data_IF_258757795855
#
_entry.id   IF_258757795855
#
_cell.length_a   1.000
_cell.length_b   1.000
_cell.length_c   1.000
_cell.angle_alpha   90.00
_cell.angle_beta   90.00
_cell.angle_gamma   90.00
#
_symmetry.space_group_name_H-M   'P 1'
#
loop_
_entity.id
_entity.type
_entity.pdbx_description
1 polymer ?
#
# COMPACT_ATOMS: atom_id res chain seq x y z
N UNK A 1 -22.48 -0.73 5.30
CA UNK A 1 -21.72 0.44 6.88
C UNK A 1 -21.97 1.68 5.97
N UNK A 2 -22.57 2.61 6.73
CA UNK A 2 -22.16 4.29 6.45
C UNK A 2 -20.76 4.65 6.37
N UNK A 3 -20.44 5.25 5.18
CA UNK A 3 -19.24 6.00 5.38
C UNK A 3 -19.14 7.16 6.05
N UNK A 4 -18.44 7.05 6.97
CA UNK A 4 -18.36 8.36 8.09
C UNK A 4 -17.48 9.66 7.50
N UNK A 5 -16.50 9.58 6.65
CA UNK A 5 -16.33 10.49 5.72
C UNK A 5 -16.62 11.26 4.81
N UNK A 6 -17.83 10.69 4.42
CA UNK A 6 -19.00 11.16 3.50
C UNK A 6 -19.25 13.00 4.22
N UNK A 7 -20.03 12.89 5.44
CA UNK A 7 -20.42 13.69 5.89
C UNK A 7 -19.18 15.03 6.47
N UNK A 8 -18.25 14.49 6.46
CA UNK A 8 -17.15 15.45 6.48
C UNK A 8 -16.49 16.72 5.66
N UNK A 9 -16.87 16.85 4.38
CA UNK A 9 -16.95 17.13 3.32
C UNK A 9 -17.12 18.69 3.15
N UNK A 10 -18.45 18.76 3.54
CA UNK A 10 -19.04 20.06 3.79
C UNK A 10 -18.32 21.06 4.95
N UNK A 11 -18.18 20.50 6.10
CA UNK A 11 -17.22 21.36 6.78
C UNK A 11 -15.66 22.03 6.67
N UNK A 12 -15.13 20.72 5.52
CA UNK A 12 -13.51 21.56 4.97
C UNK A 12 -13.86 22.42 5.12
N UNK A 13 -14.87 23.21 3.97
CA UNK A 13 -14.83 24.23 3.00
C UNK A 13 -15.30 25.63 4.24
N UNK A 14 -15.50 25.49 5.46
CA UNK A 14 -15.81 26.45 6.54
C UNK A 14 -14.79 26.21 7.76
N UNK A 15 -13.74 26.01 7.48
CA UNK A 15 -12.66 25.38 8.40
C UNK A 15 -11.78 26.72 8.50
N UNK A 16 -11.49 27.86 9.70
CA UNK A 16 -10.92 28.58 9.98
C UNK A 16 -9.90 28.41 9.67
N UNK A 17 -9.10 27.09 9.72
CA UNK A 17 -7.97 26.88 8.69
C UNK A 17 -7.91 27.20 7.23
N UNK A 18 -9.00 27.54 6.48
CA UNK A 18 -8.86 28.23 5.24
C UNK A 18 -8.06 28.96 4.89
N UNK A 19 -6.92 28.81 3.69
CA UNK A 19 -6.38 29.90 3.18
C UNK A 19 -7.16 30.92 2.36
N UNK A 20 -7.23 31.93 2.87
CA UNK A 20 -8.16 33.36 2.39
C UNK A 20 -7.69 33.54 1.25
N UNK A 21 -6.31 33.95 1.29
CA UNK A 21 -5.34 34.79 0.49
C UNK A 21 -4.27 34.56 0.32
N UNK A 22 -3.52 35.15 -1.35
CA UNK A 22 -2.22 34.72 -1.32
C UNK A 22 -1.48 35.38 -0.03
N UNK A 23 -0.71 34.50 0.35
CA UNK A 23 0.31 34.79 0.94
C UNK A 23 1.74 34.97 1.00
N UNK A 24 2.60 35.23 1.18
CA UNK A 24 4.34 35.49 1.23
C UNK A 24 4.63 35.49 2.64
N UNK A 25 5.99 34.59 2.79
CA UNK A 25 6.62 34.38 4.29
C UNK A 25 7.52 35.85 3.80
N UNK A 26 7.27 36.76 5.31
CA UNK A 26 7.92 38.57 4.83
C UNK A 26 9.05 37.85 5.13
N UNK A 27 10.18 37.10 4.97
CA UNK A 27 11.64 37.21 4.93
C UNK A 27 11.83 37.12 3.56
N UNK A 28 11.00 36.32 2.79
CA UNK A 28 11.04 35.85 1.35
C UNK A 28 10.48 37.16 0.16
N UNK A 29 9.33 37.94 1.01
CA UNK A 29 8.91 38.98 0.14
C UNK A 29 9.86 39.63 0.78
N UNK A 30 10.70 40.23 1.91
CA UNK A 30 11.98 41.21 1.65
C UNK A 30 13.09 41.04 0.77
N UNK A 31 13.73 39.96 0.80
CA UNK A 31 14.38 38.98 -0.32
C UNK A 31 14.28 38.29 -0.65
N UNK A 32 13.97 38.11 -2.23
CA UNK A 32 13.70 36.25 -2.32
C UNK A 32 14.98 35.80 -2.89
N UNK A 33 15.87 36.15 -3.65
CA UNK A 33 17.36 35.92 -3.41
C UNK A 33 18.07 34.81 -1.78
N UNK A 34 17.79 35.85 -1.14
CA UNK A 34 18.18 35.39 -0.20
C UNK A 34 18.07 35.94 0.82
N UNK A 35 16.39 35.07 1.28
CA UNK A 35 15.76 35.20 2.38
C UNK A 35 15.75 34.72 3.66
N UNK A 36 15.96 35.30 4.92
CA UNK A 36 16.49 35.02 6.41
C UNK A 36 15.66 33.43 6.05
N UNK A 37 16.83 32.36 7.70
CA UNK A 37 16.22 31.40 7.77
C UNK A 37 14.84 31.11 8.61
N UNK A 38 14.23 30.16 8.99
CA UNK A 38 13.27 30.04 9.68
C UNK A 38 11.83 29.67 8.92
N UNK A 39 11.85 28.98 7.70
CA UNK A 39 10.87 28.21 7.64
C UNK A 39 10.37 27.32 8.28
N UNK A 40 9.08 28.03 8.73
CA UNK A 40 8.14 27.51 10.33
C UNK A 40 7.81 28.20 11.40
N UNK A 41 8.55 28.94 10.74
CA UNK A 41 8.74 30.28 12.58
C UNK A 41 8.44 31.62 11.81
N UNK A 42 8.95 32.05 10.40
CA UNK A 42 8.71 33.19 10.14
C UNK A 42 7.07 33.26 10.13
N UNK A 43 6.83 35.12 9.42
CA UNK A 43 5.72 35.23 9.47
C UNK A 43 5.52 35.45 8.34
N UNK A 44 3.43 36.04 7.93
CA UNK A 44 3.22 35.65 6.46
C UNK A 44 2.46 37.15 5.99
N UNK A 45 2.90 37.53 5.12
CA UNK A 45 2.21 39.04 4.49
C UNK A 45 1.20 38.80 3.46
N UNK A 46 0.12 39.03 3.41
CA UNK A 46 -0.79 39.10 2.65
C UNK A 46 -0.73 39.78 1.21
N UNK A 47 -0.66 39.55 -0.11
CA UNK A 47 -0.34 39.93 -1.46
C UNK A 47 -1.48 39.94 -2.13
N UNK A 48 -1.00 40.58 -3.11
CA UNK A 48 -2.39 40.53 -4.22
C UNK A 48 -1.99 39.10 -5.16
N UNK A 49 -2.95 38.73 -6.25
CA UNK A 49 -2.28 37.52 -6.79
C UNK A 49 -1.23 38.26 -7.89
N UNK A 50 -1.23 39.42 -8.45
CA UNK A 50 -0.32 39.78 -9.39
C UNK A 50 0.72 39.72 -9.20
N UNK A 51 0.69 40.22 -7.58
CA UNK A 51 2.42 40.02 -6.72
C UNK A 51 2.56 38.71 -6.51
N UNK A 52 2.02 37.43 -6.20
CA UNK A 52 2.09 36.55 -6.05
C UNK A 52 2.38 35.40 -7.70
N UNK A 53 1.96 35.76 -8.60
CA UNK A 53 2.25 35.36 -9.80
C UNK A 53 3.43 35.85 -10.27
N UNK A 54 3.75 36.89 -10.05
CA UNK A 54 4.79 37.56 -10.59
C UNK A 54 5.90 36.82 -10.27
N UNK A 55 6.22 37.01 -8.30
CA UNK A 55 6.78 36.17 -7.78
C UNK A 55 7.17 34.65 -8.54
N UNK A 56 6.61 33.90 -8.70
CA UNK A 56 6.42 32.68 -8.90
C UNK A 56 7.46 32.49 -10.38
N UNK A 57 7.20 33.56 -11.36
CA UNK A 57 7.45 33.44 -12.68
C UNK A 57 8.81 33.75 -12.80
N UNK A 58 8.89 35.24 -11.83
CA UNK A 58 10.60 35.88 -11.69
C UNK A 58 11.75 34.47 -10.83
N UNK A 59 11.18 33.81 -10.33
CA UNK A 59 11.79 32.89 -9.62
C UNK A 59 11.82 31.48 -10.65
N UNK A 60 10.99 30.83 -10.96
CA UNK A 60 10.93 29.84 -12.18
C UNK A 60 12.36 30.30 -13.17
N UNK A 61 12.01 31.88 -13.98
CA UNK A 61 12.71 32.11 -15.07
C UNK A 61 13.83 31.92 -14.50
N UNK A 62 14.32 32.55 -13.30
CA UNK A 62 15.54 32.58 -12.86
C UNK A 62 16.63 31.74 -12.70
N UNK A 63 15.69 30.68 -12.18
CA UNK A 63 15.91 29.10 -12.12
C UNK A 63 16.42 28.60 -13.05
N UNK A 64 15.63 28.26 -14.18
CA UNK A 64 15.78 27.69 -15.45
C UNK A 64 17.03 28.18 -15.91
N UNK A 65 17.01 29.58 -16.19
CA UNK A 65 18.31 30.25 -16.51
C UNK A 65 19.50 29.56 -16.10
N UNK A 66 19.47 29.72 -14.63
CA UNK A 66 20.99 29.55 -13.96
C UNK A 66 21.38 27.57 -13.72
N UNK A 67 20.38 27.10 -13.76
CA UNK A 67 20.15 25.86 -13.05
C UNK A 67 19.89 24.63 -14.15
N UNK A 68 19.05 25.35 -15.35
CA UNK A 68 18.50 24.41 -16.26
C UNK A 68 16.90 24.05 -15.76
N UNK A 69 16.27 22.87 -16.24
CA UNK A 69 14.94 22.37 -15.99
C UNK A 69 15.02 21.59 -14.48
N UNK A 70 15.68 20.99 -14.89
CA UNK A 70 16.38 19.50 -13.81
C UNK A 70 16.45 19.94 -12.38
N UNK A 71 16.58 21.96 -12.23
CA UNK A 71 16.52 22.29 -10.85
C UNK A 71 15.67 22.61 -10.53
N UNK A 72 14.15 22.58 -10.67
CA UNK A 72 13.05 23.04 -10.08
C UNK A 72 11.97 21.56 -10.14
N UNK A 73 11.53 21.18 -8.63
CA UNK A 73 11.06 19.56 -8.72
C UNK A 73 9.67 20.30 -8.57
N UNK A 74 9.19 19.60 -9.44
CA UNK A 74 7.72 19.69 -9.65
C UNK A 74 6.87 18.01 -9.60
N UNK A 75 7.29 17.08 -9.06
CA UNK A 75 7.23 15.85 -8.50
C UNK A 75 5.38 15.93 -8.15
N UNK A 76 5.14 16.46 -6.65
CA UNK A 76 3.92 17.09 -6.09
C UNK A 76 3.34 15.74 -6.09
N UNK A 77 3.57 14.52 -5.22
CA UNK A 77 3.06 13.47 -4.93
C UNK A 77 2.39 13.40 -3.42
N UNK A 78 0.79 13.19 -3.51
CA UNK A 78 -0.15 13.31 -2.98
C UNK A 78 -1.11 13.12 -2.97
N UNK A 79 -2.22 12.57 -2.17
CA UNK A 79 -3.80 12.62 -2.89
C UNK A 79 -4.58 14.03 -2.99
N UNK A 80 -5.43 13.86 -3.96
CA UNK A 80 -6.05 15.32 -4.82
C UNK A 80 -7.08 14.96 -4.58
N UNK A 81 -8.17 16.31 -4.45
CA UNK A 81 -9.71 15.81 -4.85
C UNK A 81 -10.10 15.14 -6.61
N UNK A 82 -10.90 14.20 -6.30
CA UNK A 82 -11.43 13.99 -7.56
C UNK A 82 -11.90 14.65 -8.79
N UNK A 83 -11.77 14.71 -10.15
CA UNK A 83 -12.12 15.52 -10.93
C UNK A 83 -11.22 14.86 -12.05
N UNK A 84 -11.87 15.29 -13.38
CA UNK A 84 -11.05 14.49 -14.66
C UNK A 84 -10.72 16.35 -15.11
N UNK A 85 -10.79 17.43 -15.19
CA UNK A 85 -10.21 18.36 -15.66
C UNK A 85 -9.82 19.29 -14.14
N UNK A 86 -9.95 19.62 -13.07
CA UNK A 86 -9.76 19.44 -11.65
C UNK A 86 -8.41 18.78 -11.04
N UNK A 87 -7.81 18.31 -11.94
CA UNK A 87 -6.99 17.21 -11.39
C UNK A 87 -5.35 18.14 -11.32
N UNK A 88 -5.38 18.67 -9.99
CA UNK A 88 -3.80 19.94 -9.14
C UNK A 88 -2.53 19.40 -9.85
N UNK A 89 -2.46 18.40 -9.66
CA UNK A 89 -1.07 17.86 -10.09
C UNK A 89 -1.07 18.14 -11.65
N UNK A 90 -1.81 17.20 -12.40
CA UNK A 90 -1.73 17.34 -14.10
C UNK A 90 -1.95 18.65 -14.22
N UNK A 91 -2.37 19.96 -13.76
CA UNK A 91 -2.64 20.67 -14.14
C UNK A 91 -1.01 21.65 -13.93
N UNK A 92 -0.39 21.60 -12.62
CA UNK A 92 0.64 21.81 -12.33
C UNK A 92 1.80 21.36 -13.33
N UNK A 93 1.82 20.25 -14.07
CA UNK A 93 2.90 19.52 -14.37
C UNK A 93 2.60 19.74 -15.93
N UNK A 94 1.11 20.22 -16.52
CA UNK A 94 0.88 20.54 -17.61
C UNK A 94 1.67 22.25 -18.01
N UNK A 95 1.53 23.19 -16.60
CA UNK A 95 2.10 24.23 -16.93
C UNK A 95 3.52 24.14 -16.93
N UNK A 96 4.24 23.21 -15.82
CA UNK A 96 5.74 23.52 -15.71
C UNK A 96 6.58 22.94 -16.71
N UNK A 97 5.55 21.91 -17.91
CA UNK A 97 6.26 21.45 -19.32
C UNK A 97 6.56 22.62 -20.01
N UNK A 98 5.56 23.31 -20.12
CA UNK A 98 5.27 24.33 -20.70
C UNK A 98 6.14 25.93 -20.56
N UNK A 99 6.41 25.54 -19.44
CA UNK A 99 7.49 26.68 -18.58
C UNK A 99 8.76 26.53 -18.89
N UNK A 100 8.96 25.05 -19.44
CA UNK A 100 10.26 24.70 -20.06
C UNK A 100 11.08 23.47 -19.13
N UNK A 101 9.91 22.58 -18.28
CA UNK A 101 10.37 21.51 -18.05
C UNK A 101 10.35 21.43 -16.53
N UNK A 102 10.68 20.27 -16.22
CA UNK A 102 11.00 19.77 -14.36
C UNK A 102 11.31 18.62 -14.20
N UNK A 103 11.96 18.41 -13.04
CA UNK A 103 12.26 16.84 -12.47
C UNK A 103 11.00 16.38 -11.38
N UNK A 104 10.53 15.15 -11.99
CA UNK A 104 9.46 14.65 -11.53
C UNK A 104 9.85 13.64 -10.34
N UNK A 105 8.72 12.44 -9.86
CA UNK A 105 9.19 11.24 -9.23
C UNK A 105 8.94 9.97 -9.55
N UNK A 106 9.04 9.22 -9.21
CA UNK A 106 8.59 7.76 -9.80
C UNK A 106 8.08 7.02 -8.43
N UNK A 107 6.77 5.98 -9.02
CA UNK A 107 6.30 5.23 -7.91
C UNK A 107 5.49 6.22 -7.06
N UNK A 108 5.13 5.68 -5.62
CA UNK A 108 4.79 6.12 -4.68
C UNK A 108 4.76 5.78 -3.33
N UNK A 109 3.74 6.39 -2.22
CA UNK A 109 4.17 5.78 -1.25
C UNK A 109 3.13 4.32 -0.70
N UNK A 110 2.27 4.21 -1.58
CA UNK A 110 1.18 3.25 -1.35
C UNK A 110 2.27 1.40 -1.15
N UNK A 111 2.43 1.31 -2.41
CA UNK A 111 2.96 0.05 -2.96
C UNK A 111 4.59 0.34 -3.27
N UNK A 112 5.70 1.15 -3.31
CA UNK A 112 6.84 1.19 -3.76
C UNK A 112 7.48 0.45 -4.19
N UNK A 113 7.58 -0.89 -2.93
CA UNK A 113 8.24 -2.07 -3.24
C UNK A 113 7.65 -2.84 -4.43
N UNK A 114 6.18 -3.58 -3.39
CA UNK A 114 5.31 -3.83 -4.56
C UNK A 114 5.28 -4.38 -5.97
N UNK A 115 5.21 -2.70 -6.24
CA UNK A 115 5.23 -2.59 -7.73
C UNK A 115 6.32 -2.39 -8.62
N UNK A 116 7.55 -2.59 -7.85
CA UNK A 116 8.90 -3.09 -8.59
C UNK A 116 9.09 -4.42 -8.59
N UNK A 117 8.71 -5.46 -7.56
CA UNK A 117 8.96 -6.88 -7.34
C UNK A 117 8.39 -7.85 -8.29
N UNK A 118 6.60 -6.93 -8.25
CA UNK A 118 5.71 -7.95 -9.33
C UNK A 118 6.22 -8.47 -10.74
N UNK A 119 6.63 -7.16 -11.17
CA UNK A 119 6.82 -7.28 -12.60
C UNK A 119 8.10 -8.13 -12.90
N UNK A 120 8.90 -8.55 -11.81
CA UNK A 120 10.13 -9.65 -12.13
C UNK A 120 10.04 -10.74 -11.61
N UNK A 121 8.27 -11.24 -10.74
CA UNK A 121 8.04 -12.30 -10.43
C UNK A 121 6.73 -12.91 -11.23
N UNK A 122 5.69 -12.49 -11.54
CA UNK A 122 4.41 -12.39 -11.80
C UNK A 122 4.29 -12.02 -13.57
N UNK A 123 5.17 -10.97 -14.23
CA UNK A 123 5.34 -10.14 -15.22
C UNK A 123 4.61 -8.70 -15.43
N UNK A 124 3.56 -8.59 -13.99
CA UNK A 124 3.14 -7.37 -13.78
C UNK A 124 3.13 -6.83 -12.39
N UNK A 125 2.15 -5.34 -12.85
CA UNK A 125 2.18 -4.75 -11.54
C UNK A 125 1.75 -5.32 -10.24
N UNK A 126 0.64 -5.77 -10.48
CA UNK A 126 -0.41 -6.46 -9.70
C UNK A 126 -1.89 -5.59 -8.69
N UNK A 127 -0.78 -4.58 -8.01
CA UNK A 127 -0.87 -3.53 -7.05
C UNK A 127 -2.41 -3.26 -7.41
N UNK A 128 -2.91 -2.92 -8.51
CA UNK A 128 -3.41 -1.95 -9.40
C UNK A 128 -4.37 -2.61 -10.85
N UNK A 129 -4.40 -3.70 -10.44
CA UNK A 129 -5.40 -3.92 -11.63
C UNK A 129 -6.37 -4.51 -11.34
N UNK A 130 -7.68 -5.17 -12.05
CA UNK A 130 -9.00 -5.90 -11.95
C UNK A 130 -8.39 -7.25 -11.12
N UNK A 131 -9.59 -7.27 -9.76
CA UNK A 131 -9.42 -8.77 -8.92
C UNK A 131 -9.78 -9.72 -9.79
N UNK A 132 -9.99 -11.19 -9.13
CA UNK A 132 -11.22 -11.90 -9.20
C UNK A 132 -12.66 -11.73 -8.66
N UNK A 133 -13.57 -11.31 -9.42
CA UNK A 133 -14.76 -10.90 -9.22
C UNK A 133 -15.13 -11.29 -7.83
N UNK A 134 -16.13 -10.39 -7.23
CA UNK A 134 -16.48 -11.33 -5.55
C UNK A 134 -17.48 -12.08 -5.98
N UNK A 135 -18.63 -12.19 -6.70
CA UNK A 135 -19.57 -13.16 -7.15
C UNK A 135 -18.77 -14.75 -6.76
N UNK A 136 -17.60 -14.88 -7.71
CA UNK A 136 -17.15 -16.15 -8.10
C UNK A 136 -16.18 -16.59 -6.63
N UNK A 137 -15.70 -15.19 -6.18
CA UNK A 137 -14.47 -15.54 -4.52
C UNK A 137 -15.80 -16.14 -3.62
N UNK A 138 -16.90 -15.65 -3.97
CA UNK A 138 -17.83 -16.08 -2.62
C UNK A 138 -18.70 -17.34 -2.99
N UNK A 139 -18.57 -17.90 -4.18
CA UNK A 139 -19.19 -18.84 -4.75
C UNK A 139 -18.31 -19.68 -4.25
N UNK A 140 -17.59 -20.18 -4.90
CA UNK A 140 -16.04 -20.95 -5.25
C UNK A 140 -14.16 -20.78 -4.00
N UNK A 141 -14.86 -19.90 -3.12
CA UNK A 141 -13.79 -20.46 -1.78
C UNK A 141 -14.30 -21.05 -0.88
N UNK A 142 -13.63 -21.28 -0.21
CA UNK A 142 -13.80 -22.27 0.97
C UNK A 142 -13.10 -21.50 2.43
N UNK A 143 -12.08 -20.80 2.23
CA UNK A 143 -11.17 -20.22 3.41
C UNK A 143 -10.35 -19.15 2.83
N UNK A 144 -10.63 -17.80 3.20
CA UNK A 144 -10.63 -16.35 2.77
C UNK A 144 -9.44 -15.79 3.89
N UNK A 145 -8.19 -15.56 2.94
CA UNK A 145 -7.27 -15.14 4.30
C UNK A 145 -7.05 -13.68 4.25
N UNK A 146 -6.95 -12.79 5.30
CA UNK A 146 -6.74 -11.58 4.81
C UNK A 146 -5.32 -11.48 5.58
N UNK A 147 -4.50 -10.62 4.41
CA UNK A 147 -3.40 -10.43 5.36
C UNK A 147 -2.52 -9.08 5.08
N UNK A 148 -2.57 -8.70 6.86
CA UNK A 148 -2.00 -7.11 6.70
C UNK A 148 -2.90 -6.09 5.90
N UNK A 149 -4.27 -6.39 6.24
CA UNK A 149 -4.91 -5.80 5.79
C UNK A 149 -6.12 -5.37 6.70
N UNK A 150 -6.95 -4.02 6.54
CA UNK A 150 -8.09 -3.68 7.92
C UNK A 150 -9.27 -3.12 6.45
N UNK A 151 -9.34 -3.79 5.74
CA UNK A 151 -10.68 -3.66 4.75
C UNK A 151 -11.73 -2.70 4.91
N UNK A 152 -12.41 -2.77 6.29
CA UNK A 152 -13.41 -2.02 6.79
C UNK A 152 -12.85 -0.52 6.84
N UNK A 153 -11.55 -0.37 7.09
CA UNK A 153 -10.86 1.02 7.45
C UNK A 153 -10.78 1.63 5.68
N UNK A 154 -10.00 1.12 4.91
CA UNK A 154 -9.44 1.02 4.04
C UNK A 154 -10.09 1.72 2.74
N UNK A 155 -11.85 0.56 2.53
CA UNK A 155 -12.19 0.68 1.15
C UNK A 155 -13.37 1.90 1.58
N UNK A 156 -13.53 3.06 2.47
CA UNK A 156 -14.31 4.08 2.75
C UNK A 156 -13.65 5.18 1.31
N UNK A 157 -12.21 4.97 1.36
CA UNK A 157 -11.27 5.76 0.01
C UNK A 157 -11.60 5.12 -1.19
N UNK A 158 -11.39 6.31 -2.27
CA UNK A 158 -10.78 5.89 -3.45
C UNK A 158 -10.23 7.32 -3.79
N UNK A 159 -9.80 6.42 -5.15
CA UNK A 159 -8.68 7.33 -6.32
C UNK A 159 -9.97 8.49 -6.73
N UNK A 160 -11.10 7.67 -7.25
CA UNK A 160 -12.18 8.31 -7.34
C UNK A 160 -13.30 8.36 -7.36
N UNK A 161 -14.23 8.50 -7.91
CA UNK A 161 -15.56 8.49 -6.64
C UNK A 161 -16.04 7.02 -6.76
N UNK A 162 -16.17 6.71 -5.62
CA UNK A 162 -16.41 5.44 -5.60
C UNK A 162 -17.83 4.63 -5.54
N UNK A 163 -18.12 3.67 -5.86
CA UNK A 163 -19.63 2.88 -5.71
C UNK A 163 -19.40 2.13 -4.84
N UNK A 164 -18.87 2.55 -3.43
CA UNK A 164 -19.24 1.61 -2.09
C UNK A 164 -19.31 0.17 -1.85
N UNK A 165 -19.16 -1.00 -3.05
CA UNK A 165 -19.59 -2.08 -3.33
C UNK A 165 -18.39 -2.85 -2.31
N UNK A 166 -17.47 -2.29 -1.93
CA UNK A 166 -16.04 -2.73 -1.38
C UNK A 166 -16.70 -3.34 0.38
N UNK A 167 -17.62 -2.40 1.05
CA UNK A 167 -17.75 -3.30 1.88
C UNK A 167 -18.71 -4.08 1.92
N UNK A 168 -19.93 -3.82 1.17
CA UNK A 168 -21.00 -4.55 0.62
C UNK A 168 -20.34 -6.19 0.49
N UNK A 169 -19.57 -5.92 -0.46
CA UNK A 169 -19.08 -7.93 -0.69
C UNK A 169 -18.36 -8.03 0.66
N UNK A 170 -17.87 -7.50 1.71
CA UNK A 170 -17.07 -7.99 2.71
C UNK A 170 -18.43 -8.43 3.59
N UNK A 171 -19.28 -7.95 3.80
CA UNK A 171 -20.89 -8.38 4.59
C UNK A 171 -21.36 -9.58 4.02
N UNK A 172 -21.23 -9.88 2.41
CA UNK A 172 -21.48 -11.04 1.99
C UNK A 172 -20.56 -12.18 2.10
N UNK A 173 -19.21 -11.51 2.21
CA UNK A 173 -18.62 -12.83 2.87
C UNK A 173 -19.04 -13.38 4.04
N UNK A 174 -19.07 -12.09 5.23
CA UNK A 174 -19.63 -12.37 6.45
C UNK A 174 -21.02 -13.38 6.94
N UNK A 175 -21.93 -12.68 5.93
CA UNK A 175 -22.92 -13.83 5.86
C UNK A 175 -22.88 -14.89 4.94
N UNK A 176 -21.95 -15.31 4.83
CA UNK A 176 -21.59 -16.49 3.75
C UNK A 176 -21.15 -17.98 4.83
N UNK A 177 -20.83 -17.28 6.02
CA UNK A 177 -20.28 -18.33 6.73
C UNK A 177 -18.71 -18.92 6.79
N UNK A 178 -18.49 -18.56 6.04
CA UNK A 178 -17.02 -19.27 5.77
C UNK A 178 -15.59 -18.47 6.57
N UNK A 179 -14.83 -19.61 6.96
CA UNK A 179 -13.58 -19.18 7.34
C UNK A 179 -12.61 -18.23 7.13
N UNK A 180 -12.89 -17.25 7.88
CA UNK A 180 -11.59 -16.17 7.61
C UNK A 180 -10.34 -16.46 8.74
N UNK A 181 -9.07 -16.09 7.98
CA UNK A 181 -8.32 -16.47 9.02
C UNK A 181 -7.77 -14.75 8.48
N UNK A 182 -7.45 -14.05 9.83
CA UNK A 182 -6.95 -12.20 10.02
C UNK A 182 -5.24 -12.39 10.37
N UNK A 183 -4.67 -12.34 9.48
CA UNK A 183 -3.16 -12.56 10.07
C UNK A 183 -2.59 -10.53 9.86
N UNK A 184 -2.49 -10.36 11.20
CA UNK A 184 -2.17 -9.26 11.31
C UNK A 184 -2.12 -8.97 12.82
N UNK A 185 -0.38 -8.32 13.01
CA UNK A 185 0.02 -7.89 14.57
C UNK A 185 -1.44 -7.23 15.31
N UNK A 186 -2.00 -6.69 14.35
CA UNK A 186 -3.28 -5.92 15.06
C UNK A 186 -4.38 -6.20 14.83
N UNK A 187 -5.63 -6.25 16.04
CA UNK A 187 -6.69 -6.87 16.19
C UNK A 187 -7.65 -5.69 15.71
N UNK A 188 -7.79 -5.65 14.16
CA UNK A 188 -8.62 -4.58 13.45
C UNK A 188 -10.19 -4.37 13.66
N UNK A 189 -10.37 -3.63 13.38
CA UNK A 189 -12.20 -3.42 13.62
C UNK A 189 -12.76 -4.15 12.20
N UNK A 190 -12.04 -4.58 10.94
CA UNK A 190 -12.34 -6.10 10.26
C UNK A 190 -12.32 -7.06 10.83
N UNK A 191 -11.56 -7.26 11.95
CA UNK A 191 -11.54 -8.40 12.72
C UNK A 191 -12.73 -8.86 13.69
N UNK A 192 -12.78 -7.63 14.46
CA UNK A 192 -13.82 -7.65 14.99
C UNK A 192 -15.09 -7.44 14.34
N UNK A 193 -15.09 -7.25 12.95
CA UNK A 193 -16.30 -7.51 12.50
C UNK A 193 -16.83 -8.53 11.69
N UNK A 194 -15.92 -9.33 11.65
CA UNK A 194 -16.53 -11.14 11.72
C UNK A 194 -16.82 -12.17 12.72
N UNK A 195 -16.91 -11.38 14.20
CA UNK A 195 -17.16 -11.77 15.30
C UNK A 195 -16.29 -13.38 14.85
N UNK A 196 -16.78 -14.21 15.73
CA UNK A 196 -16.55 -16.21 16.19
C UNK A 196 -16.43 -16.44 14.56
N UNK A 197 -16.54 -15.71 13.38
CA UNK A 197 -16.16 -16.23 12.14
C UNK A 197 -14.60 -16.02 11.67
N UNK A 198 -13.81 -15.26 12.08
CA UNK A 198 -12.46 -14.72 12.18
C UNK A 198 -11.62 -15.76 13.42
N UNK A 199 -10.55 -16.49 12.79
CA UNK A 199 -9.03 -16.88 13.56
C UNK A 199 -8.41 -15.53 13.07
N UNK A 200 -7.46 -14.61 14.13
CA UNK A 200 -6.57 -14.02 14.47
C UNK A 200 -5.34 -14.57 14.44
N UNK A 201 -4.51 -14.19 14.02
CA UNK A 201 -3.38 -14.34 14.05
C UNK A 201 -2.09 -13.16 14.31
N UNK A 202 -1.60 -13.08 15.33
CA UNK A 202 -0.55 -11.93 15.18
C UNK A 202 0.48 -12.35 15.32
N UNK A 203 0.93 -12.04 14.44
CA UNK A 203 3.05 -12.02 13.85
C UNK A 203 3.68 -10.83 14.94
N UNK A 204 4.64 -10.94 15.58
CA UNK A 204 5.79 -9.89 15.51
C UNK A 204 5.84 -9.12 14.61
N UNK A 205 5.79 -7.61 14.45
CA UNK A 205 5.87 -6.98 13.33
C UNK A 205 7.04 -7.32 12.38
N UNK A 206 6.77 -7.47 11.57
CA UNK A 206 7.95 -7.21 10.15
C UNK A 206 8.31 -9.21 9.61
N UNK A 207 7.58 -9.79 10.64
CA UNK A 207 8.14 -11.22 10.55
C UNK A 207 7.52 -12.18 9.58
N UNK A 208 6.84 -11.36 8.76
CA UNK A 208 5.31 -12.40 7.94
C UNK A 208 6.08 -13.04 6.88
N UNK A 209 7.35 -12.56 6.38
CA UNK A 209 8.04 -13.59 5.44
C UNK A 209 8.20 -15.34 6.16
N UNK A 210 8.72 -14.84 7.60
CA UNK A 210 9.19 -16.49 8.73
C UNK A 210 7.82 -17.17 8.64
N UNK A 211 7.06 -16.44 8.84
CA UNK A 211 5.36 -17.36 9.31
C UNK A 211 5.29 -18.20 7.32
N UNK A 212 5.18 -17.53 6.40
CA UNK A 212 5.25 -18.05 5.43
C UNK A 212 6.12 -18.82 4.99
N UNK A 213 7.89 -18.74 5.27
CA UNK A 213 8.28 -20.01 5.17
C UNK A 213 8.00 -20.60 5.93
N UNK A 214 7.63 -20.76 7.22
CA UNK A 214 7.08 -21.80 8.03
C UNK A 214 5.91 -22.83 7.18
N UNK A 215 4.87 -21.80 6.82
CA UNK A 215 3.58 -22.83 6.37
C UNK A 215 4.38 -23.24 5.12
N UNK A 216 4.89 -22.88 4.15
CA UNK A 216 5.45 -23.50 3.15
C UNK A 216 6.79 -24.49 3.04
N UNK A 217 7.54 -24.61 4.34
CA UNK A 217 8.58 -25.68 4.71
C UNK A 217 7.43 -26.80 5.39
N UNK A 218 6.12 -26.49 6.15
CA UNK A 218 5.12 -27.61 6.31
C UNK A 218 4.85 -28.05 5.18
N UNK A 219 3.56 -27.56 4.11
CA UNK A 219 3.45 -27.84 2.82
C UNK A 219 4.79 -29.32 2.14
N UNK A 220 5.38 -28.59 2.06
CA UNK A 220 7.10 -28.97 1.37
C UNK A 220 7.28 -30.78 2.14
N UNK A 221 7.20 -30.20 3.38
CA UNK A 221 7.60 -31.66 4.18
C UNK A 221 6.34 -32.78 4.31
N UNK A 222 5.45 -32.06 4.39
CA UNK A 222 3.97 -33.09 4.33
C UNK A 222 3.70 -33.54 3.14
N UNK A 223 4.28 -32.71 1.90
CA UNK A 223 3.86 -33.29 0.41
C UNK A 223 2.82 -33.15 -0.30
N UNK A 224 1.97 -31.63 0.38
CA UNK A 224 0.61 -30.63 0.00
C UNK A 224 1.28 -29.92 -0.71
N UNK A 225 2.38 -29.57 -1.09
CA UNK A 225 2.34 -28.44 -2.37
C UNK A 225 2.19 -29.24 -3.73
N UNK A 226 1.86 -28.10 -4.72
CA UNK A 226 1.85 -29.01 -5.97
C UNK A 226 2.79 -28.87 -6.73
N UNK A 227 3.31 -30.14 -6.80
CA UNK A 227 4.48 -30.22 -7.47
C UNK A 227 4.12 -29.77 -9.33
N UNK A 228 3.06 -30.16 -9.77
CA UNK A 228 2.64 -30.05 -11.05
C UNK A 228 2.44 -28.59 -11.58
N UNK A 229 1.73 -27.99 -10.75
CA UNK A 229 1.75 -26.39 -10.50
C UNK A 229 3.62 -25.61 -10.48
N UNK A 230 3.88 -25.99 -9.87
CA UNK A 230 5.52 -25.64 -9.51
C UNK A 230 6.18 -25.61 -10.89
N UNK A 231 6.24 -27.38 -11.51
CA UNK A 231 7.10 -27.73 -12.20
C UNK A 231 6.57 -26.98 -14.02
N UNK A 232 5.09 -27.03 -13.58
CA UNK A 232 5.06 -26.37 -15.26
C UNK A 232 4.77 -24.87 -15.50
N UNK A 233 4.35 -24.01 -13.93
CA UNK A 233 3.64 -22.18 -14.28
C UNK A 233 5.08 -21.50 -13.30
N UNK A 234 5.77 -22.24 -13.04
CA UNK A 234 7.35 -21.93 -12.05
C UNK A 234 8.77 -21.94 -12.66
N UNK A 235 9.54 -21.32 -12.27
CA UNK A 235 10.98 -21.51 -12.34
C UNK A 235 11.78 -21.06 -10.80
N UNK A 236 12.62 -22.26 -10.80
CA UNK A 236 13.79 -21.85 -9.70
C UNK A 236 13.01 -22.35 -8.45
N UNK A 237 12.13 -23.36 -8.49
CA UNK A 237 11.64 -23.84 -7.31
C UNK A 237 12.77 -24.60 -6.62
N UNK A 238 13.74 -25.74 -7.52
CA UNK A 238 14.54 -26.30 -7.01
C UNK A 238 15.29 -25.54 -5.82
N UNK A 239 16.14 -24.47 -6.19
CA UNK A 239 16.56 -23.78 -5.40
C UNK A 239 16.11 -23.16 -4.32
N UNK A 240 14.73 -22.59 -4.51
CA UNK A 240 13.84 -22.32 -3.50
C UNK A 240 14.05 -23.02 -2.48
N UNK A 241 13.87 -24.68 -2.75
CA UNK A 241 13.42 -25.85 -2.00
C UNK A 241 14.56 -26.19 -1.44
N UNK A 242 16.04 -26.05 -1.77
CA UNK A 242 17.45 -26.10 -0.92
C UNK A 242 17.32 -24.60 -0.16
N UNK A 243 17.10 -23.70 -0.25
CA UNK A 243 16.95 -22.68 1.03
C UNK A 243 15.54 -23.03 1.75
N UNK A 244 15.10 -23.86 1.58
CA UNK A 244 13.60 -24.06 2.74
C UNK A 244 13.74 -25.03 3.99
N UNK A 245 14.70 -26.07 2.92
CA UNK A 245 15.06 -27.34 3.65
C UNK A 245 16.18 -27.01 4.68
N UNK A 246 16.90 -25.78 4.53
CA UNK A 246 18.15 -25.09 4.59
C UNK A 246 19.88 -26.22 3.91
N UNK A 247 19.47 -26.78 3.00
CA UNK A 247 20.86 -27.22 2.73
C UNK A 247 21.63 -26.14 2.17
N UNK A 248 21.32 -25.02 1.61
CA UNK A 248 22.35 -23.89 1.02
C UNK A 248 22.29 -23.12 2.69
N UNK A 249 21.98 -23.07 3.51
CA UNK A 249 22.61 -22.33 4.85
C UNK A 249 22.55 -22.53 6.50
N UNK A 250 21.99 -24.34 5.92
CA UNK A 250 21.91 -24.98 7.84
C UNK A 250 21.00 -24.40 8.43
N UNK A 251 19.82 -23.92 7.64
CA UNK A 251 18.83 -23.49 8.59
C UNK A 251 17.34 -23.78 7.71
N UNK A 252 16.67 -25.22 8.51
CA UNK A 252 15.36 -25.03 7.91
C UNK A 252 14.67 -24.50 8.52
N UNK A 253 13.32 -23.76 7.30
CA UNK A 253 12.79 -23.03 7.61
C UNK A 253 11.55 -23.33 8.07
N UNK A 254 11.49 -24.44 9.21
CA UNK A 254 10.58 -25.20 10.09
C UNK A 254 9.26 -24.22 10.87
N UNK A 255 8.47 -24.91 10.76
CA UNK A 255 7.43 -24.12 11.84
C UNK A 255 7.32 -23.87 12.84
N UNK A 256 8.93 -24.91 13.79
CA UNK A 256 9.67 -24.23 15.08
C UNK A 256 10.35 -23.08 14.76
N UNK A 257 11.16 -23.21 13.73
CA UNK A 257 11.91 -21.49 13.47
C UNK A 257 10.90 -20.14 13.32
N UNK A 258 10.19 -20.73 12.42
CA UNK A 258 9.43 -19.75 12.36
C UNK A 258 7.90 -18.90 13.56
N UNK A 259 7.91 -19.93 14.51
CA UNK A 259 7.80 -19.42 15.57
C UNK A 259 8.31 -18.90 16.58
N UNK A 260 9.53 -19.07 16.86
CA UNK A 260 10.61 -18.42 17.24
C UNK A 260 10.39 -16.90 16.96
N UNK A 261 10.55 -16.85 15.95
CA UNK A 261 10.67 -16.00 15.12
C UNK A 261 9.40 -14.92 15.19
N UNK A 262 8.37 -15.23 14.91
CA UNK A 262 6.93 -14.87 14.45
C UNK A 262 5.86 -14.24 15.85
N UNK A 263 6.64 -15.85 16.99
CA UNK A 263 5.78 -15.52 17.77
C UNK A 263 4.73 -16.46 17.80
N UNK A 264 4.22 -16.97 16.60
CA UNK A 264 3.29 -17.54 16.26
C UNK A 264 3.41 -18.85 16.97
N UNK A 265 2.38 -19.75 17.76
CA UNK A 265 2.76 -21.12 17.80
C UNK A 265 2.78 -21.88 16.80
N UNK A 266 3.60 -22.88 16.92
CA UNK A 266 4.20 -24.06 15.57
C UNK A 266 3.14 -24.69 15.29
N UNK A 267 2.09 -25.12 16.42
CA UNK A 267 0.82 -25.35 16.12
C UNK A 267 0.09 -24.92 15.06
N UNK A 268 -0.01 -23.63 15.79
CA UNK A 268 -0.81 -22.75 14.58
C UNK A 268 -0.48 -22.61 13.29
N UNK A 269 1.03 -22.43 12.93
CA UNK A 269 1.33 -22.46 12.12
C UNK A 269 1.12 -23.69 10.93
N UNK A 270 1.39 -24.88 11.64
CA UNK A 270 1.35 -26.27 11.05
C UNK A 270 -0.39 -26.18 10.25
N UNK A 271 -1.27 -25.89 11.48
CA UNK A 271 -2.81 -25.54 11.35
C UNK A 271 -3.10 -24.82 10.22
N UNK A 272 -2.46 -23.73 10.01
CA UNK A 272 -2.54 -22.56 9.01
C UNK A 272 -2.45 -23.75 7.58
N UNK A 273 -0.99 -23.95 7.42
CA UNK A 273 -0.66 -24.66 6.33
C UNK A 273 -1.60 -25.85 5.94
N UNK A 274 -2.18 -26.32 6.66
CA UNK A 274 -2.67 -27.62 6.22
C UNK A 274 -4.62 -27.53 6.21
N UNK A 275 -4.94 -26.36 6.76
CA UNK A 275 -6.59 -25.73 5.90
C UNK A 275 -6.22 -25.34 4.99
N UNK A 276 -4.86 -24.46 4.53
CA UNK A 276 -4.97 -23.94 3.44
C UNK A 276 -4.75 -24.68 2.23
N UNK A 277 -4.18 -26.16 2.72
CA UNK A 277 -3.80 -27.09 1.41
C UNK A 277 -5.15 -27.66 1.21
N UNK A 278 -5.92 -27.90 2.47
CA UNK A 278 -7.25 -28.71 1.96
C UNK A 278 -8.09 -28.35 1.57
N UNK A 279 -8.06 -27.18 1.69
CA UNK A 279 -9.16 -26.03 0.85
C UNK A 279 -8.85 -25.44 -0.40
N UNK A 280 -10.01 -24.66 -0.83
CA UNK A 280 -10.11 -23.62 -2.16
C UNK A 280 -9.76 -22.08 -1.01
N UNK A 281 -8.47 -21.93 -1.23
CA UNK A 281 -7.94 -20.98 -0.55
C UNK A 281 -8.10 -19.38 -1.38
N UNK A 282 -8.36 -18.08 -0.86
CA UNK A 282 -8.20 -16.85 -1.39
C UNK A 282 -7.23 -16.41 -0.26
N UNK A 283 -6.07 -15.81 -0.93
CA UNK A 283 -5.19 -15.25 -0.48
C UNK A 283 -5.43 -13.65 -0.78
N UNK A 284 -5.82 -12.57 0.47
CA UNK A 284 -5.72 -11.43 0.07
C UNK A 284 -5.09 -10.31 1.11
N UNK A 285 -3.89 -10.22 0.40
CA UNK A 285 -2.81 -9.20 1.30
C UNK A 285 -2.26 -7.68 0.74
N UNK A 286 -2.87 -7.11 2.01
CA UNK A 286 -2.57 -5.35 1.61
C UNK A 286 -1.51 -4.98 1.54
N UNK A 287 -1.37 -4.04 1.45
CA UNK A 287 -0.49 -2.89 1.05
C UNK A 287 0.90 -2.44 2.05
N UNK A 288 0.44 -2.49 3.58
CA UNK A 288 0.94 -2.14 4.69
C UNK A 288 2.37 -3.07 4.91
N UNK A 289 2.35 -4.41 4.93
CA UNK A 289 3.76 -5.46 4.99
C UNK A 289 4.79 -5.14 3.92
N UNK A 290 4.53 -4.53 3.16
CA UNK A 290 5.76 -3.96 2.04
C UNK A 290 6.32 -2.43 2.18
N UNK A 291 5.70 -1.51 3.21
CA UNK A 291 6.09 -0.41 3.58
C UNK A 291 7.27 -0.53 4.79
N UNK A 292 8.02 -1.20 4.73
CA UNK A 292 8.99 -1.53 5.84
C UNK A 292 10.36 -1.52 4.98
N UNK A 293 11.46 -1.95 6.07
CA UNK A 293 12.89 -2.70 5.01
C UNK A 293 12.75 -3.73 4.77
N UNK A 294 13.05 -4.10 3.69
CA UNK A 294 13.02 -5.78 3.01
C UNK A 294 11.26 -5.94 2.07
N UNK A 295 10.73 -4.76 2.40
CA UNK A 295 9.56 -4.85 2.04
C UNK A 295 8.92 -6.02 0.49
N UNK A 296 9.89 -5.73 -0.16
CA UNK A 296 10.28 -6.59 -1.59
C UNK A 296 9.44 -8.04 -1.60
N UNK A 297 10.60 -8.48 -0.12
CA UNK A 297 10.68 -9.98 0.00
C UNK A 297 9.19 -10.22 0.36
N UNK A 298 7.89 -9.20 0.83
CA UNK A 298 6.37 -10.22 1.37
C UNK A 298 5.85 -10.30 0.50
N UNK A 299 5.71 -9.18 -0.44
CA UNK A 299 4.96 -9.83 -1.86
C UNK A 299 5.22 -11.23 -2.77
N UNK A 300 6.64 -11.27 -2.72
CA UNK A 300 7.41 -12.30 -3.91
C UNK A 300 6.90 -13.69 -2.86
N UNK A 301 7.39 -13.63 -1.38
CA UNK A 301 7.10 -15.06 -0.81
C UNK A 301 5.43 -15.66 -0.81
N UNK A 302 4.63 -14.55 -0.97
CA UNK A 302 2.84 -14.65 -0.83
C UNK A 302 2.40 -15.44 -1.79
N UNK A 303 3.47 -14.86 -3.32
CA UNK A 303 2.61 -15.75 -4.72
C UNK A 303 3.87 -16.83 -5.20
#
# INVERSE_FOLDING_TARGET
IPNSLQSTAADQVHTTARIQHPMVRKSYLDNPLQPAKGRGEDTYVQVSWEQALKLIHEQHDRIRKANGPSAIFAGSYGWRSSGVLHKAQTLLQRYMNLAGGYSGHSGDYSTGAAQVIMPHVVGSVEVYEQQTSWPLILENSQVVVLWGMNPLNTLKIAWSSTDEQGLEYFHQLKKSGKPVIAIDPIRSETIEFFDDNATWIAPNMGTDVALMLGIAHTLMTQGKHDKVFLEKYTTGYPQFEEYLTGKSDNTPKSAVWAAEITGVPEAQIVKLAELMAANRTMLMAGWGIQRQQYGEQKHWMLV
#
